data_IF_991600718671
#
_entry.id   IF_991600718671
#
_cell.length_a   1.000
_cell.length_b   1.000
_cell.length_c   1.000
_cell.angle_alpha   90.00
_cell.angle_beta   90.00
_cell.angle_gamma   90.00
#
_symmetry.space_group_name_H-M   'P 1'
#
loop_
_entity.id
_entity.type
_entity.pdbx_description
1 polymer ?
#
# COMPACT_ATOMS: atom_id res chain seq x y z
N UNK A 1 4.35 7.24 3.79
CA UNK A 1 5.35 6.40 2.33
C UNK A 1 6.41 7.49 2.77
N UNK A 2 7.69 7.24 3.08
CA UNK A 2 8.84 7.51 2.95
C UNK A 2 9.85 7.81 1.92
N UNK A 3 9.78 6.74 0.91
CA UNK A 3 10.21 7.00 -0.36
C UNK A 3 9.25 6.05 -1.56
N UNK A 4 9.74 7.17 -2.74
CA UNK A 4 8.90 6.40 -3.41
C UNK A 4 9.77 6.56 -4.69
N UNK A 5 10.11 5.25 -5.32
CA UNK A 5 10.94 6.17 -6.22
C UNK A 5 10.75 4.69 -7.99
N UNK A 6 11.17 4.98 -9.29
CA UNK A 6 11.02 4.65 -10.25
C UNK A 6 10.99 2.51 -10.07
N UNK A 7 9.92 1.60 -10.60
CA UNK A 7 10.88 0.70 -10.56
C UNK A 7 11.77 0.22 -11.77
N UNK A 8 12.63 -0.39 -11.22
CA UNK A 8 13.96 -0.52 -11.89
C UNK A 8 13.75 -1.61 -13.19
N UNK A 9 12.68 -2.52 -13.25
CA UNK A 9 12.53 -3.38 -14.38
C UNK A 9 10.97 -3.12 -14.88
N UNK A 10 10.04 -1.97 -14.60
CA UNK A 10 8.55 -2.12 -14.87
C UNK A 10 8.16 -0.60 -15.15
N UNK A 11 8.00 0.23 -16.00
CA UNK A 11 8.12 1.57 -16.39
C UNK A 11 6.48 1.86 -15.48
N UNK A 12 5.35 1.16 -15.49
CA UNK A 12 4.22 1.61 -14.42
C UNK A 12 3.88 1.01 -13.10
N UNK A 13 5.57 0.88 -12.55
CA UNK A 13 5.43 0.36 -10.80
C UNK A 13 6.95 1.14 -10.94
N UNK A 14 6.28 1.59 -8.97
CA UNK A 14 6.90 2.57 -8.28
C UNK A 14 7.40 1.36 -7.20
N UNK A 15 9.10 1.42 -6.68
CA UNK A 15 9.14 0.83 -5.17
C UNK A 15 9.30 1.44 -4.26
N UNK A 16 8.41 1.38 -3.21
CA UNK A 16 8.52 2.39 -1.81
C UNK A 16 8.72 2.10 -0.57
N UNK A 17 9.28 2.75 0.34
CA UNK A 17 9.39 2.25 1.75
C UNK A 17 8.22 2.97 2.14
N UNK A 18 7.59 2.09 2.92
CA UNK A 18 6.68 2.79 3.91
C UNK A 18 6.40 2.48 5.30
N UNK A 19 6.40 3.96 6.36
CA UNK A 19 6.62 3.63 7.73
C UNK A 19 5.13 3.15 8.33
N UNK A 20 4.63 1.82 8.57
CA UNK A 20 3.32 1.45 9.17
C UNK A 20 3.61 1.35 10.77
N UNK A 21 4.45 2.18 11.26
CA UNK A 21 5.17 2.15 12.92
C UNK A 21 5.95 0.87 13.83
N UNK A 22 6.13 0.27 12.63
CA UNK A 22 6.78 -1.04 13.39
C UNK A 22 8.21 -1.03 13.40
N UNK A 23 9.20 -1.54 13.57
CA UNK A 23 10.53 -1.68 13.65
C UNK A 23 11.25 -1.29 12.42
N UNK A 24 10.98 -1.83 11.40
CA UNK A 24 11.52 -1.16 9.94
C UNK A 24 10.29 -1.05 8.96
N UNK A 25 11.07 -0.50 8.26
CA UNK A 25 9.94 0.05 6.79
C UNK A 25 9.65 -1.14 5.90
N UNK A 26 8.50 -1.05 5.53
CA UNK A 26 7.82 -2.01 4.50
C UNK A 26 8.72 -1.51 3.02
N UNK A 27 9.27 -2.74 2.57
CA UNK A 27 9.52 -2.56 0.66
C UNK A 27 8.08 -2.72 0.43
N UNK A 28 7.32 -1.82 -0.39
CA UNK A 28 6.15 -2.12 -1.02
C UNK A 28 6.20 -1.74 -2.58
N UNK A 29 6.14 -2.61 -3.41
CA UNK A 29 5.80 -2.42 -4.54
C UNK A 29 4.56 -1.93 -5.14
N UNK A 30 3.79 -0.77 -5.94
CA UNK A 30 2.75 -0.29 -6.35
C UNK A 30 2.80 0.19 -7.42
N UNK A 31 1.60 -0.05 -8.31
CA UNK A 31 1.14 0.72 -9.63
C UNK A 31 0.28 2.04 -9.62
N UNK A 32 -0.24 2.23 -8.91
CA UNK A 32 -1.04 3.45 -9.03
C UNK A 32 -0.25 4.78 -9.29
N UNK A 33 -1.39 5.19 -9.83
CA UNK A 33 -0.75 6.94 -10.93
C UNK A 33 -0.60 7.84 -9.55
N UNK A 34 -0.92 7.64 -8.67
CA UNK A 34 -1.27 9.19 -7.84
C UNK A 34 0.30 8.73 -6.40
N UNK A 35 0.79 7.65 -6.68
CA UNK A 35 1.57 7.12 -5.97
C UNK A 35 2.51 7.48 -5.78
N UNK A 36 3.13 8.21 -4.88
CA UNK A 36 4.39 9.24 -4.34
C UNK A 36 4.97 9.72 -2.94
N UNK A 37 6.31 10.07 -2.60
CA UNK A 37 6.31 10.30 -2.04
C UNK A 37 5.72 11.22 -0.60
N UNK A 38 6.05 10.72 0.51
CA UNK A 38 5.15 11.58 1.53
C UNK A 38 3.52 11.76 1.72
N UNK A 39 2.80 10.40 1.12
CA UNK A 39 1.37 10.04 0.86
C UNK A 39 1.26 9.42 2.90
N UNK A 40 0.01 9.94 3.11
CA UNK A 40 -0.67 9.29 4.02
C UNK A 40 -1.59 8.10 3.55
N UNK A 41 -1.14 6.51 3.53
CA UNK A 41 -1.47 5.86 2.58
C UNK A 41 -2.59 4.59 3.64
N UNK A 42 -2.96 4.35 3.39
CA UNK A 42 -3.78 2.78 3.51
C UNK A 42 -2.83 1.63 3.05
N UNK A 43 -2.61 0.95 4.30
CA UNK A 43 -1.53 -0.09 4.01
C UNK A 43 -1.94 -1.86 4.44
N UNK A 44 -1.95 -2.93 3.34
CA UNK A 44 -2.59 -4.24 3.82
C UNK A 44 -1.20 -4.86 4.30
N UNK A 45 -0.77 -5.07 5.39
CA UNK A 45 0.48 -5.90 5.82
C UNK A 45 -0.05 -7.60 5.40
N UNK A 46 1.73 -7.91 5.46
CA UNK A 46 1.51 -9.76 5.55
C UNK A 46 0.52 -9.86 6.02
N UNK A 47 -0.41 -11.01 5.99
CA UNK A 47 -1.29 -12.00 7.15
C UNK A 47 -2.58 -11.34 7.16
N UNK A 48 -2.54 -9.72 6.09
CA UNK A 48 -3.75 -9.23 6.33
C UNK A 48 -5.16 -10.19 5.38
N UNK A 49 -6.28 -9.59 5.72
CA UNK A 49 -7.26 -10.28 4.54
C UNK A 49 -8.45 -8.88 4.19
N UNK A 50 -8.20 -9.41 2.64
CA UNK A 50 -8.95 -8.28 2.22
C UNK A 50 -10.24 -8.78 2.06
N UNK A 51 -11.58 -8.12 1.50
CA UNK A 51 -12.44 -8.18 0.90
C UNK A 51 -12.26 -9.71 0.20
N UNK A 52 -13.17 -10.10 -0.38
CA UNK A 52 -13.31 -11.56 -0.97
C UNK A 52 -12.18 -12.25 -0.36
N UNK A 53 -11.70 -12.57 0.35
CA UNK A 53 -11.08 -13.81 1.06
C UNK A 53 -9.71 -13.07 0.27
N UNK A 54 -8.99 -11.95 -0.23
CA UNK A 54 -7.78 -12.09 -0.93
C UNK A 54 -6.91 -11.66 0.34
N UNK A 55 -5.86 -12.73 0.75
CA UNK A 55 -5.14 -12.69 1.83
C UNK A 55 -3.39 -12.31 1.26
N UNK A 56 -3.17 -11.21 2.06
CA UNK A 56 -2.08 -10.63 1.75
C UNK A 56 -0.45 -11.43 1.55
N UNK A 57 0.21 -11.66 1.10
CA UNK A 57 1.57 -12.60 1.16
C UNK A 57 3.07 -11.73 0.70
N UNK A 58 3.82 -12.20 1.41
CA UNK A 58 5.20 -11.36 0.97
C UNK A 58 5.11 -11.99 -0.52
N UNK A 59 5.68 -11.33 -1.41
CA UNK A 59 6.07 -11.73 -2.60
C UNK A 59 7.18 -10.94 -3.44
N UNK A 60 7.70 -11.19 -4.34
CA UNK A 60 8.26 -10.46 -5.33
C UNK A 60 7.52 -9.96 -7.09
N UNK A 61 7.58 -8.72 -7.40
CA UNK A 61 6.84 -8.02 -7.89
C UNK A 61 7.84 -7.71 -9.09
N UNK A 62 7.94 -8.70 -9.97
CA UNK A 62 9.07 -8.11 -11.08
C UNK A 62 10.76 -8.08 -10.54
N UNK A 63 10.74 -8.99 -10.07
CA UNK A 63 12.14 -9.10 -9.25
C UNK A 63 12.16 -7.88 -7.80
N UNK A 64 11.72 -7.07 -7.84
CA UNK A 64 11.65 -6.22 -6.45
C UNK A 64 11.07 -6.92 -5.49
N UNK A 65 11.30 -6.64 -4.06
CA UNK A 65 10.02 -7.20 -2.57
C UNK A 65 8.42 -6.23 -2.54
N UNK A 66 8.18 -6.98 -2.17
CA UNK A 66 6.93 -6.79 -1.80
C UNK A 66 6.11 -7.32 -0.59
N UNK A 67 6.43 -6.47 0.69
CA UNK A 67 5.62 -6.52 1.82
C UNK A 67 4.53 -6.65 2.38
N UNK A 68 3.55 -6.32 1.52
CA UNK A 68 2.28 -5.54 1.22
C UNK A 68 1.35 -5.27 0.22
N UNK A 69 0.63 -4.12 0.36
CA UNK A 69 -0.08 -3.32 -0.59
C UNK A 69 -0.33 -2.31 -0.22
N UNK A 70 -0.54 -1.21 -0.88
CA UNK A 70 -1.25 -0.05 -0.70
C UNK A 70 -2.63 -0.25 -1.46
N UNK A 71 -3.86 0.25 -0.34
CA UNK A 71 -4.99 -0.57 -0.76
C UNK A 71 -5.75 1.10 -1.82
N UNK A 72 -6.48 1.16 -2.45
CA UNK A 72 -7.71 2.00 -2.89
C UNK A 72 -8.93 1.86 -2.08
N UNK A 73 -9.54 2.48 -2.48
CA UNK A 73 -11.23 2.81 -1.70
C UNK A 73 -12.12 1.24 -1.83
N UNK A 74 -11.88 0.90 -3.22
CA UNK A 74 -12.33 -0.41 -3.71
C UNK A 74 -11.78 -1.72 -3.49
N UNK A 75 -10.53 -1.72 -3.39
CA UNK A 75 -10.01 -2.88 -2.41
C UNK A 75 -10.29 -3.03 -1.20
N UNK A 76 -10.55 -2.01 -0.56
CA UNK A 76 -11.32 -1.85 0.96
C UNK A 76 -12.91 -2.39 0.72
N UNK A 77 -13.51 -2.28 0.16
CA UNK A 77 -14.97 -2.77 -0.24
C UNK A 77 -15.68 -0.78 0.44
N UNK A 78 -14.76 -0.15 0.48
CA UNK A 78 -15.71 1.21 0.95
C UNK A 78 -16.42 1.66 0.00
N UNK A 79 -15.94 2.09 -1.32
CA UNK A 79 -17.06 2.55 -2.73
C UNK A 79 -15.60 2.02 -4.13
N UNK A 80 -16.35 1.98 -4.89
CA UNK A 80 -15.71 1.38 -6.80
C UNK A 80 -14.97 2.34 -6.97
N UNK A 81 -14.34 3.22 -6.16
CA UNK A 81 -13.55 4.09 -6.83
C UNK A 81 -12.25 3.19 -6.69
N UNK A 82 -11.56 2.99 -8.00
CA UNK A 82 -9.91 2.40 -8.83
C UNK A 82 -9.28 3.32 -9.26
N UNK A 83 -9.27 4.56 -9.22
CA UNK A 83 -8.61 5.73 -9.85
C UNK A 83 -6.83 5.65 -9.17
N UNK A 84 -6.51 5.31 -7.92
CA UNK A 84 -5.47 5.04 -7.30
C UNK A 84 -5.36 4.73 -5.88
N UNK A 85 -4.43 4.32 -5.37
CA UNK A 85 -4.54 4.01 -3.77
C UNK A 85 -5.31 5.33 -2.79
N UNK A 86 -5.52 5.00 -1.54
CA UNK A 86 -6.36 5.50 -0.73
C UNK A 86 -5.04 7.12 -0.29
N UNK A 87 -5.61 7.98 -0.29
CA UNK A 87 -4.05 9.33 0.03
C UNK A 87 -5.45 9.90 1.65
N UNK A 88 -4.61 9.45 2.38
CA UNK A 88 -5.26 9.82 3.93
C UNK A 88 -4.74 10.86 4.13
N UNK A 89 -5.74 11.91 5.41
CA UNK A 89 -4.92 12.86 5.95
C UNK A 89 -3.54 12.92 6.69
N UNK A 90 -3.00 14.34 6.06
CA UNK A 90 -1.08 14.34 6.56
C UNK A 90 -1.26 13.97 8.49
N UNK A 91 -2.10 14.63 8.66
CA UNK A 91 -2.59 14.12 10.64
C UNK A 91 -2.79 13.26 10.83
N UNK A 92 -3.04 12.02 9.88
CA UNK A 92 -3.24 10.41 10.05
C UNK A 92 -2.22 9.67 10.92
N UNK A 93 -2.53 9.48 12.04
CA UNK A 93 -1.78 8.65 13.10
C UNK A 93 -0.85 7.47 12.25
N UNK A 94 0.03 7.15 12.19
CA UNK A 94 0.81 6.08 11.17
C UNK A 94 0.51 4.50 12.85
N UNK A 95 -0.02 3.68 12.24
CA UNK A 95 0.30 2.35 12.88
C UNK A 95 -1.08 2.30 13.59
N UNK A 96 -1.68 3.05 13.40
CA UNK A 96 -2.71 2.51 13.96
C UNK A 96 -4.01 2.00 12.69
N UNK A 97 -4.91 0.98 13.03
CA UNK A 97 -5.46 0.33 12.51
C UNK A 97 -6.84 0.97 11.80
N UNK A 98 -6.97 0.58 10.72
CA UNK A 98 -8.03 1.14 9.92
C UNK A 98 -8.96 -0.31 9.88
N UNK A 99 -10.35 0.28 11.10
CA UNK A 99 -11.06 -1.46 10.92
C UNK A 99 -12.09 -0.59 9.15
N UNK A 100 -12.28 -1.41 8.59
CA UNK A 100 -13.56 -1.24 7.74
C UNK A 100 -14.31 -2.33 8.04
N UNK A 101 -15.31 -1.84 8.96
CA UNK A 101 -16.71 -2.67 9.37
C UNK A 101 -17.68 -3.18 7.88
N UNK A 102 -17.19 -4.64 7.23
CA UNK A 102 -17.32 -5.14 6.52
C UNK A 102 -18.54 -6.06 7.38
#
# INVERSE_FOLDING_TARGET
>A
MVECGQHPNADKLRVTKVNVGGERLLDIVCGAPNCRQGLKVAVATVGAVLPGDFKIKAAKLRGEPSEGMLCSYSELGISDDHSGIIELPQDATIGNRYFVNI
#
